data_IF_717368523651
#
_entry.id   IF_717368523651
#
_cell.length_a   1.000
_cell.length_b   1.000
_cell.length_c   1.000
_cell.angle_alpha   90.00
_cell.angle_beta   90.00
_cell.angle_gamma   90.00
#
_symmetry.space_group_name_H-M   'P 1'
#
loop_
_entity.id
_entity.type
_entity.pdbx_description
1 polymer ?
#
# COMPACT_ATOMS: atom_id res chain seq x y z
N UNK A 1 36.59 20.14 20.48
CA UNK A 1 35.22 19.03 20.54
C UNK A 1 34.22 19.20 20.37
N UNK A 2 33.71 19.24 19.28
CA UNK A 2 32.65 19.70 18.59
C UNK A 2 31.39 18.13 18.48
N UNK A 3 30.78 17.65 19.40
CA UNK A 3 29.82 16.44 19.47
C UNK A 3 28.89 17.00 18.35
N UNK A 4 28.66 16.18 17.07
CA UNK A 4 27.79 16.56 16.79
C UNK A 4 27.05 14.88 17.13
N UNK A 5 25.61 15.27 17.50
CA UNK A 5 24.62 13.96 18.11
C UNK A 5 24.39 12.88 16.92
N UNK A 6 24.92 12.00 16.71
CA UNK A 6 24.85 10.86 16.05
C UNK A 6 23.34 10.31 16.06
N UNK A 7 22.41 10.77 15.50
CA UNK A 7 21.28 9.88 15.22
C UNK A 7 21.27 8.35 14.99
N UNK A 8 21.19 7.53 15.64
CA UNK A 8 21.26 5.85 15.77
C UNK A 8 20.10 5.74 14.56
N UNK A 9 20.83 5.17 13.29
CA UNK A 9 19.91 5.04 12.48
C UNK A 9 20.84 3.37 11.94
N UNK A 10 19.21 2.71 12.33
CA UNK A 10 19.19 1.27 12.48
C UNK A 10 19.82 0.51 10.90
N UNK A 11 20.03 1.66 10.00
CA UNK A 11 21.15 1.00 8.52
C UNK A 11 21.48 1.95 8.23
N UNK A 12 22.70 1.97 8.80
CA UNK A 12 23.09 3.40 7.77
C UNK A 12 24.33 2.57 7.13
N UNK A 13 24.89 3.11 5.79
CA UNK A 13 26.01 2.72 5.33
C UNK A 13 27.21 3.93 4.99
N UNK A 14 28.22 3.91 5.35
CA UNK A 14 29.57 4.95 5.68
C UNK A 14 29.97 4.74 4.73
N UNK A 15 30.47 5.64 3.68
CA UNK A 15 31.66 5.57 2.93
C UNK A 15 32.44 6.92 3.22
N UNK A 16 33.90 6.70 3.27
CA UNK A 16 34.71 7.61 3.46
C UNK A 16 35.40 8.55 2.11
N UNK A 17 35.25 9.55 1.74
CA UNK A 17 35.94 9.90 0.71
C UNK A 17 37.17 11.61 1.45
N UNK A 18 38.26 11.55 1.07
CA UNK A 18 39.10 12.72 1.47
C UNK A 18 39.37 13.11 2.76
N UNK A 19 38.56 11.85 3.49
CA UNK A 19 38.94 11.75 5.03
C UNK A 19 38.26 11.93 5.92
N UNK A 20 37.25 12.31 5.00
CA UNK A 20 35.74 12.60 6.19
C UNK A 20 34.78 11.54 5.76
N UNK A 21 34.16 10.57 7.09
CA UNK A 21 33.22 9.95 6.78
C UNK A 21 32.33 10.38 7.13
N UNK A 22 31.28 10.08 5.66
CA UNK A 22 29.73 10.28 5.28
C UNK A 22 29.04 9.34 5.60
N UNK A 23 27.97 9.33 6.69
CA UNK A 23 27.14 8.42 7.06
C UNK A 23 25.89 8.53 6.40
N UNK A 24 25.70 8.01 5.52
CA UNK A 24 24.34 7.72 4.38
C UNK A 24 23.31 7.38 5.63
N UNK A 25 22.62 7.90 6.22
CA UNK A 25 21.24 7.09 6.63
C UNK A 25 20.28 6.49 5.58
N UNK A 26 19.89 5.03 5.44
CA UNK A 26 19.03 4.79 4.61
C UNK A 26 17.52 4.98 4.59
N UNK A 27 17.43 6.33 5.36
CA UNK A 27 16.05 6.82 5.54
C UNK A 27 15.31 7.64 4.62
N UNK A 28 16.07 7.11 3.03
CA UNK A 28 15.70 7.89 1.54
C UNK A 28 14.52 6.67 1.15
N UNK A 29 14.47 5.78 2.39
CA UNK A 29 13.33 5.05 1.74
C UNK A 29 11.96 5.78 1.48
N UNK A 30 11.90 6.45 0.57
CA UNK A 30 10.05 6.93 -0.28
C UNK A 30 8.85 6.66 0.88
N UNK A 31 8.87 7.76 1.71
CA UNK A 31 7.75 7.52 2.75
C UNK A 31 6.35 8.05 1.77
N UNK A 32 6.38 7.44 0.55
CA UNK A 32 5.21 7.24 -0.05
C UNK A 32 5.21 6.75 -1.12
N UNK A 33 4.95 5.72 -1.29
CA UNK A 33 4.64 4.29 -2.53
C UNK A 33 3.56 4.50 -2.08
N UNK A 34 3.49 5.18 -3.92
CA UNK A 34 1.57 5.16 -4.50
C UNK A 34 2.04 4.02 -5.92
N UNK A 35 1.23 3.31 -6.08
CA UNK A 35 0.67 2.46 -6.88
C UNK A 35 -0.33 2.92 -7.36
N UNK A 36 -0.55 3.64 -8.63
CA UNK A 36 -1.51 4.18 -9.66
C UNK A 36 -1.79 3.41 -10.90
N UNK A 37 -2.97 2.63 -11.28
CA UNK A 37 -2.93 1.98 -12.63
C UNK A 37 -4.00 2.14 -13.06
N UNK A 38 -4.71 3.15 -12.76
CA UNK A 38 -6.06 4.20 -13.62
C UNK A 38 -6.17 4.05 -14.87
N UNK A 39 -7.29 4.02 -15.13
CA UNK A 39 -8.20 4.21 -16.30
C UNK A 39 -6.96 3.44 -17.55
N UNK A 40 -7.01 2.23 -17.17
CA UNK A 40 -6.37 0.72 -17.96
C UNK A 40 -7.66 0.10 -18.83
N UNK A 41 -7.38 -0.78 -19.22
CA UNK A 41 -8.06 -2.26 -19.64
C UNK A 41 -7.57 -3.87 -18.99
N UNK A 42 -7.14 -3.33 -17.61
CA UNK A 42 -6.63 -4.88 -17.12
C UNK A 42 -7.81 -5.37 -16.91
N UNK A 43 -7.47 -6.95 -17.27
CA UNK A 43 -8.95 -7.89 -16.89
C UNK A 43 -8.37 -8.41 -16.01
N UNK A 44 -9.19 -9.97 -15.50
CA UNK A 44 -9.03 -10.82 -14.84
C UNK A 44 -9.24 -10.56 -13.14
N UNK A 45 -8.51 -11.67 -12.07
CA UNK A 45 -8.44 -10.85 -10.98
C UNK A 45 -7.67 -9.76 -10.37
N UNK A 46 -7.54 -9.59 -9.15
CA UNK A 46 -6.56 -8.70 -8.41
C UNK A 46 -5.83 -9.72 -7.87
N UNK A 47 -3.96 -9.93 -8.07
CA UNK A 47 -3.54 -11.08 -7.78
C UNK A 47 -2.98 -10.98 -6.34
N UNK A 48 -3.03 -12.10 -5.83
CA UNK A 48 -2.86 -11.82 -4.12
C UNK A 48 -1.77 -11.17 -3.18
N UNK A 49 -0.32 -11.33 -4.45
CA UNK A 49 1.19 -10.94 -4.55
C UNK A 49 0.93 -9.29 -4.10
N UNK A 50 0.00 -8.35 -4.83
CA UNK A 50 -0.38 -7.08 -3.80
C UNK A 50 -0.51 -6.73 -2.45
N UNK A 51 -0.40 -8.09 -1.86
CA UNK A 51 -0.15 -7.90 -0.25
C UNK A 51 0.67 -7.95 -0.12
N UNK A 52 1.82 -8.36 -0.53
CA UNK A 52 3.41 -8.39 -0.54
C UNK A 52 3.66 -6.91 -0.30
N UNK A 53 3.28 -6.03 -0.86
CA UNK A 53 3.68 -4.74 -0.84
C UNK A 53 3.66 -3.67 0.51
N UNK A 54 4.29 -4.06 1.38
CA UNK A 54 3.65 -4.09 2.81
C UNK A 54 4.18 -2.60 3.19
N UNK A 55 5.06 -1.79 2.39
CA UNK A 55 5.45 -0.24 2.47
C UNK A 55 4.21 0.76 1.44
N UNK A 56 2.92 0.06 1.03
CA UNK A 56 2.43 0.71 0.23
C UNK A 56 1.52 1.73 1.28
N UNK A 57 0.83 2.75 0.70
CA UNK A 57 0.31 3.94 1.17
C UNK A 57 -0.87 4.33 0.48
N UNK A 58 -0.48 3.99 -1.49
CA UNK A 58 -2.13 4.18 -2.15
C UNK A 58 -2.05 3.29 -2.97
N UNK A 59 -3.09 2.77 -3.40
CA UNK A 59 -3.53 1.82 -4.44
C UNK A 59 -4.57 2.28 -5.28
N UNK A 60 -4.36 2.39 -6.33
CA UNK A 60 -5.72 3.22 -7.59
C UNK A 60 -5.89 2.15 -8.50
N UNK A 61 -6.25 1.34 -8.37
CA UNK A 61 -7.03 0.82 -9.76
C UNK A 61 -8.17 0.71 -10.51
N UNK A 62 -8.70 1.93 -10.57
CA UNK A 62 -9.66 2.16 -10.95
C UNK A 62 -9.84 3.85 -12.34
N UNK A 63 -10.44 3.66 -13.06
CA UNK A 63 -11.38 2.45 -13.75
C UNK A 63 -10.46 1.39 -14.18
N UNK A 64 -11.10 0.22 -14.67
CA UNK A 64 -10.33 -1.16 -14.78
C UNK A 64 -11.64 -1.69 -15.45
N UNK A 65 -11.34 -3.26 -16.14
CA UNK A 65 -12.25 -4.38 -16.21
C UNK A 65 -11.46 -5.68 -15.27
N UNK A 66 -11.42 -5.43 -14.36
CA UNK A 66 -11.19 -6.47 -13.19
C UNK A 66 -11.97 -7.09 -12.53
N UNK A 67 -11.99 -8.43 -12.31
CA UNK A 67 -13.35 -9.03 -11.70
C UNK A 67 -12.57 -9.86 -10.55
N UNK A 68 -13.58 -11.23 -10.80
CA UNK A 68 -13.58 -11.97 -9.02
C UNK A 68 -13.95 -10.86 -8.06
N UNK A 69 -12.90 -11.26 -6.77
CA UNK A 69 -13.08 -10.79 -5.23
C UNK A 69 -12.15 -9.77 -5.03
N UNK A 70 -12.34 -9.17 -4.18
CA UNK A 70 -10.65 -8.29 -3.62
C UNK A 70 -10.18 -9.57 -2.88
N UNK A 71 -9.12 -9.35 -2.94
CA UNK A 71 -7.80 -10.12 -1.89
C UNK A 71 -7.59 -10.18 -0.42
N UNK A 72 -8.02 -11.23 0.15
CA UNK A 72 -7.71 -10.81 1.64
C UNK A 72 -6.12 -10.66 2.11
N UNK A 73 -5.61 -10.73 1.21
CA UNK A 73 -3.95 -10.91 1.26
C UNK A 73 -3.95 -9.10 1.27
N UNK A 74 -4.72 -8.30 1.25
CA UNK A 74 -5.00 -6.89 1.08
C UNK A 74 -4.73 -5.91 2.30
N UNK A 75 -4.74 -6.94 3.62
CA UNK A 75 -5.00 -6.86 4.77
C UNK A 75 -3.76 -6.87 5.79
N UNK A 76 -2.46 -7.26 4.73
CA UNK A 76 -0.94 -7.12 5.08
C UNK A 76 -0.67 -5.83 4.51
N UNK A 77 -0.91 -5.26 3.59
CA UNK A 77 -0.99 -3.64 3.40
C UNK A 77 -1.07 -2.62 4.89
N UNK A 78 -0.58 -2.80 5.97
CA UNK A 78 -0.66 -2.28 7.39
C UNK A 78 -0.64 -0.65 7.43
N UNK A 79 0.15 -0.25 6.43
CA UNK A 79 0.07 1.48 6.46
C UNK A 79 -0.63 1.90 4.98
N UNK A 80 -1.47 1.18 4.71
CA UNK A 80 -2.32 1.68 3.31
C UNK A 80 -3.47 3.02 3.81
N UNK A 81 -3.42 3.65 2.86
CA UNK A 81 -3.91 4.97 3.49
C UNK A 81 -5.53 4.79 2.65
N UNK A 82 -5.08 4.85 1.41
CA UNK A 82 -6.20 4.59 0.19
C UNK A 82 -6.20 3.59 -0.58
N UNK A 83 -7.84 3.23 -0.68
CA UNK A 83 -7.61 2.01 -1.78
C UNK A 83 -8.69 2.23 -2.58
N UNK A 84 -8.64 2.66 -3.86
CA UNK A 84 -9.66 2.78 -5.08
C UNK A 84 -9.46 1.71 -5.79
N UNK A 85 -10.73 0.94 -5.66
CA UNK A 85 -11.32 0.39 -6.75
C UNK A 85 -12.53 0.41 -7.51
N UNK A 86 -12.81 2.23 -7.53
CA UNK A 86 -14.16 2.46 -8.62
C UNK A 86 -14.01 1.18 -10.06
N UNK A 87 -15.24 1.46 -10.76
CA UNK A 87 -15.57 1.25 -11.61
C UNK A 87 -15.16 -0.16 -12.49
N UNK A 88 -15.35 -1.07 -11.45
CA UNK A 88 -14.32 -2.25 -11.92
C UNK A 88 -15.88 -3.26 -12.22
N UNK A 89 -15.73 -4.75 -12.35
CA UNK A 89 -16.14 -6.30 -12.24
C UNK A 89 -16.18 -6.45 -10.94
N UNK A 90 -15.73 -6.21 -9.94
CA UNK A 90 -15.51 -7.01 -8.48
C UNK A 90 -16.48 -7.74 -8.56
N UNK A 91 -16.72 -8.65 -7.87
CA UNK A 91 -17.91 -9.34 -6.79
C UNK A 91 -17.35 -10.05 -5.65
N UNK A 92 -18.40 -10.61 -4.94
CA UNK A 92 -18.96 -11.44 -3.91
C UNK A 92 -18.77 -10.25 -2.71
N UNK A 93 -18.53 -10.88 -1.53
CA UNK A 93 -17.94 -10.27 -0.58
C UNK A 93 -16.69 -9.40 0.07
N UNK A 94 -16.97 -7.87 0.22
CA UNK A 94 -15.91 -7.24 1.23
C UNK A 94 -14.72 -8.05 2.24
N UNK A 95 -13.67 -8.89 1.81
CA UNK A 95 -13.27 -9.45 2.80
C UNK A 95 -13.26 -8.49 4.58
N UNK A 96 -13.77 -9.42 5.04
CA UNK A 96 -13.61 -8.86 6.60
C UNK A 96 -12.32 -8.72 7.39
N UNK A 97 -11.36 -9.57 6.94
CA UNK A 97 -9.96 -8.80 7.19
C UNK A 97 -9.69 -7.69 6.77
N UNK A 98 -10.30 -6.57 5.80
CA UNK A 98 -10.02 -5.77 5.47
C UNK A 98 -10.19 -4.57 6.26
N UNK A 99 -10.88 -4.97 7.51
CA UNK A 99 -11.32 -3.83 8.60
C UNK A 99 -10.03 -3.86 9.96
N UNK A 100 -8.87 -4.47 9.39
CA UNK A 100 -7.67 -4.54 9.98
C UNK A 100 -7.15 -3.19 9.71
N UNK A 101 -6.68 -2.55 8.68
CA UNK A 101 -6.79 -1.67 7.88
C UNK A 101 -6.55 -0.38 8.95
N UNK A 102 -6.45 -0.34 9.83
CA UNK A 102 -6.62 0.65 10.85
C UNK A 102 -5.81 1.91 10.28
N UNK A 103 -5.38 2.14 9.23
CA UNK A 103 -4.42 3.37 8.50
C UNK A 103 -5.81 3.75 7.46
N UNK A 104 -6.16 3.24 6.58
CA UNK A 104 -7.30 2.97 5.60
C UNK A 104 -8.55 4.29 5.86
N UNK A 105 -7.67 5.62 5.38
CA UNK A 105 -8.79 6.97 5.11
C UNK A 105 -9.96 6.72 4.54
N UNK A 106 -9.57 6.17 2.97
CA UNK A 106 -10.23 6.35 1.71
C UNK A 106 -10.19 5.03 1.29
N UNK A 107 -11.81 4.43 1.13
CA UNK A 107 -11.70 2.98 0.54
C UNK A 107 -13.00 3.45 -0.61
N UNK A 108 -13.19 3.41 -1.84
CA UNK A 108 -13.77 3.62 -2.84
C UNK A 108 -13.98 2.19 -3.25
N UNK A 109 -15.04 1.63 -3.40
CA UNK A 109 -15.79 0.06 -3.97
C UNK A 109 -17.07 0.27 -4.80
N UNK A 110 -17.14 1.86 -4.89
CA UNK A 110 -18.40 2.28 -5.88
C UNK A 110 -18.39 1.27 -7.59
N UNK A 111 -19.29 1.38 -8.04
CA UNK A 111 -19.55 1.06 -9.52
C UNK A 111 -19.14 -0.76 -9.37
N UNK A 112 -19.16 -1.48 -8.27
CA UNK A 112 -18.41 -3.21 -8.52
C UNK A 112 -19.98 -3.60 -8.48
N UNK A 113 -19.57 -4.85 -8.27
CA UNK A 113 -20.60 -6.07 -8.26
C UNK A 113 -20.82 -6.40 -6.76
N UNK A 114 -20.21 -6.07 -5.52
CA UNK A 114 -20.36 -6.37 -4.76
C UNK A 114 -21.64 -6.67 -3.95
N UNK A 115 -21.76 -7.76 -3.01
CA UNK A 115 -22.58 -8.61 -2.30
C UNK A 115 -22.58 -8.17 -0.82
N UNK A 116 -23.19 -8.59 0.16
CA UNK A 116 -23.36 -9.18 1.25
C UNK A 116 -23.42 -8.06 2.18
N UNK A 117 -22.54 -8.06 3.58
CA UNK A 117 -22.34 -7.03 4.33
C UNK A 117 -21.30 -6.03 4.44
N UNK A 118 -21.29 -4.98 4.82
CA UNK A 118 -19.58 -4.09 5.07
C UNK A 118 -19.31 -4.70 6.26
N UNK A 119 -18.09 -4.84 5.99
CA UNK A 119 -16.82 -5.36 7.23
C UNK A 119 -16.67 -4.35 8.44
N UNK A 120 -17.14 -4.64 9.59
CA UNK A 120 -16.95 -4.72 11.04
C UNK A 120 -15.93 -4.23 11.38
N UNK A 121 -15.59 -2.96 11.57
CA UNK A 121 -14.39 -2.75 12.88
C UNK A 121 -14.07 -3.59 14.00
N UNK A 122 -12.99 -3.42 14.31
CA UNK A 122 -12.94 -3.55 15.98
C UNK A 122 -13.20 -2.37 16.68
#
# INVERSE_FOLDING_TARGET
MIGIDFYNCDNSSTTTTKGLDLVFCSNLMNKNRIINLSRNRFEGPIPNIIGDLAGLRKLNLSPNHLEGHIPASLHYLFVLESLDLLSNKIGREIPQQLASLTFLAVLNLSHNQLVGCIPKGK
#
